data_IF_587343488348
#
_entry.id   IF_587343488348
#
_cell.length_a   1.000
_cell.length_b   1.000
_cell.length_c   1.000
_cell.angle_alpha   90.00
_cell.angle_beta   90.00
_cell.angle_gamma   90.00
#
_symmetry.space_group_name_H-M   'P 1'
#
loop_
_entity.id
_entity.type
_entity.pdbx_description
1 polymer ?
#
# COMPACT_ATOMS: atom_id res chain seq x y z
N UNK A 1 0.22 -9.00 16.02
CA UNK A 1 -0.23 -6.44 16.32
C UNK A 1 0.22 -6.17 14.93
N UNK A 2 -0.87 -5.70 14.31
CA UNK A 2 -0.71 -4.39 12.81
C UNK A 2 -0.56 -3.44 13.10
N UNK A 3 -0.48 -2.92 12.48
CA UNK A 3 -0.16 -1.28 12.50
C UNK A 3 -0.50 -0.46 11.36
N UNK A 4 -0.95 -0.17 10.84
CA UNK A 4 -1.13 0.70 9.25
C UNK A 4 -0.81 2.34 9.25
N UNK A 5 -0.03 2.88 8.39
CA UNK A 5 0.23 3.91 8.51
C UNK A 5 -0.13 4.87 7.71
N UNK A 6 -0.95 5.53 7.69
CA UNK A 6 -2.27 6.13 7.06
C UNK A 6 -1.76 8.06 6.65
N UNK A 7 -1.99 8.10 5.52
CA UNK A 7 -1.59 10.06 5.03
C UNK A 7 -1.36 10.00 3.77
N UNK A 8 -1.75 11.78 3.69
CA UNK A 8 -1.25 12.02 1.49
C UNK A 8 0.39 12.06 1.05
N UNK A 9 0.03 11.88 -0.40
CA UNK A 9 1.17 11.56 -0.93
C UNK A 9 2.14 12.48 -0.53
N UNK A 10 3.17 12.46 -0.22
CA UNK A 10 4.52 13.42 0.58
C UNK A 10 4.32 13.43 1.66
N UNK A 11 3.43 13.12 2.44
CA UNK A 11 3.98 12.95 3.82
C UNK A 11 4.36 11.91 4.69
N UNK A 12 5.22 11.52 4.12
CA UNK A 12 6.65 11.08 4.76
C UNK A 12 6.32 9.87 5.10
N UNK A 13 5.18 9.30 4.98
CA UNK A 13 4.72 7.54 5.03
C UNK A 13 5.72 6.92 5.12
N UNK A 14 6.16 6.23 4.34
CA UNK A 14 7.43 5.87 4.16
C UNK A 14 8.65 5.58 5.15
N UNK A 15 9.36 6.94 5.17
CA UNK A 15 10.08 7.30 6.10
C UNK A 15 9.98 6.73 7.34
N UNK A 16 8.32 7.71 7.79
CA UNK A 16 7.95 6.63 9.06
C UNK A 16 7.86 5.51 9.16
N UNK A 17 7.68 4.71 8.47
CA UNK A 17 7.53 3.13 8.40
C UNK A 17 8.71 2.63 8.31
N UNK A 18 9.67 2.72 7.98
CA UNK A 18 11.40 2.99 7.52
C UNK A 18 11.98 3.14 9.69
N UNK A 19 11.59 3.99 9.83
CA UNK A 19 11.70 4.22 11.22
C UNK A 19 11.50 4.21 12.45
N UNK A 20 10.11 3.56 12.24
CA UNK A 20 9.33 2.55 13.49
C UNK A 20 10.00 1.11 13.08
N UNK A 21 9.78 0.77 12.39
CA UNK A 21 10.30 -0.56 12.08
C UNK A 21 11.86 -0.54 12.22
N UNK A 22 12.70 0.14 11.82
CA UNK A 22 14.29 0.16 12.59
C UNK A 22 14.29 -0.13 14.23
N UNK A 23 13.23 0.47 14.65
CA UNK A 23 13.29 0.92 16.17
C UNK A 23 12.53 0.06 16.77
N UNK A 24 11.71 -0.39 16.49
CA UNK A 24 10.84 -1.83 17.17
C UNK A 24 11.20 -3.19 16.66
N UNK A 25 11.86 -3.29 15.42
CA UNK A 25 12.47 -4.36 15.19
C UNK A 25 11.43 -5.15 14.22
N UNK A 26 10.15 -4.57 14.23
CA UNK A 26 9.23 -4.70 13.09
C UNK A 26 9.27 -5.17 11.84
N UNK A 27 8.54 -5.80 10.77
CA UNK A 27 9.18 -6.05 9.45
C UNK A 27 8.06 -5.10 8.99
N UNK A 28 8.54 -4.42 8.03
CA UNK A 28 7.91 -3.82 7.12
C UNK A 28 7.42 -4.01 5.92
N UNK A 29 5.59 -3.75 5.83
CA UNK A 29 5.39 -3.92 4.43
C UNK A 29 5.13 -2.84 3.73
N UNK A 30 5.41 -2.14 2.41
CA UNK A 30 5.14 -1.46 1.45
C UNK A 30 3.98 -1.52 0.97
N UNK A 31 3.31 -0.52 0.10
CA UNK A 31 2.21 -0.70 -1.16
C UNK A 31 3.34 -0.79 -2.19
N UNK A 32 3.08 -1.80 -3.33
CA UNK A 32 3.99 -1.51 -5.09
C UNK A 32 2.93 -0.39 -5.40
N UNK A 33 3.49 0.56 -5.88
CA UNK A 33 3.05 1.80 -6.50
C UNK A 33 3.43 1.51 -8.36
N UNK A 34 5.02 0.80 -8.43
CA UNK A 34 6.01 1.03 -9.64
C UNK A 34 5.21 -0.06 -10.61
N UNK A 35 4.76 -1.33 -9.78
CA UNK A 35 4.06 -2.10 -10.85
C UNK A 35 2.33 -1.95 -11.68
N UNK A 36 2.00 -0.49 -10.93
CA UNK A 36 0.88 -0.52 -11.50
C UNK A 36 0.04 -0.06 -12.77
N UNK A 37 -0.55 -0.98 -13.52
CA UNK A 37 -0.99 -0.94 -15.12
C UNK A 37 -2.00 0.46 -15.50
N UNK A 38 -2.54 0.69 -14.23
CA UNK A 38 -3.50 2.49 -14.00
C UNK A 38 -3.21 3.25 -13.96
N UNK A 39 -1.92 3.60 -13.49
CA UNK A 39 -1.13 4.93 -12.84
C UNK A 39 -1.21 5.94 -13.74
N UNK A 40 -0.01 5.74 -14.66
CA UNK A 40 -0.04 6.42 -16.02
C UNK A 40 -1.16 6.65 -16.23
N UNK A 41 -2.02 5.86 -17.46
CA UNK A 41 -3.25 6.46 -17.76
C UNK A 41 -4.12 6.72 -16.89
N UNK A 42 -4.40 6.82 -15.47
CA UNK A 42 -5.35 7.77 -14.46
C UNK A 42 -4.42 9.03 -14.44
N UNK A 43 -3.45 9.02 -14.30
CA UNK A 43 -2.64 10.81 -14.72
C UNK A 43 -2.94 11.35 -15.47
N UNK A 44 -3.32 10.85 -16.93
CA UNK A 44 -3.43 11.40 -18.48
C UNK A 44 -4.86 11.92 -18.57
N UNK A 45 -5.91 10.57 -18.05
CA UNK A 45 -7.12 10.70 -17.85
C UNK A 45 -7.87 10.49 -16.62
N UNK A 46 -8.14 11.16 -15.66
CA UNK A 46 -8.85 10.45 -14.07
C UNK A 46 -9.87 9.92 -14.66
N UNK A 47 -11.08 10.70 -15.02
CA UNK A 47 -12.43 10.15 -15.33
C UNK A 47 -12.77 8.89 -16.04
N UNK A 48 -11.62 8.68 -16.65
CA UNK A 48 -11.79 7.48 -17.61
C UNK A 48 -11.31 6.03 -17.03
N UNK A 49 -10.23 6.26 -15.83
CA UNK A 49 -9.32 5.29 -15.28
C UNK A 49 -9.64 5.37 -14.05
N UNK A 50 -10.12 5.92 -13.27
CA UNK A 50 -10.79 6.31 -11.48
C UNK A 50 -10.85 4.80 -11.40
N UNK A 51 -12.21 4.26 -11.74
CA UNK A 51 -12.55 2.85 -11.35
C UNK A 51 -11.39 1.75 -11.15
N UNK A 52 -10.76 1.52 -12.31
CA UNK A 52 -9.94 0.66 -12.93
C UNK A 52 -8.78 0.91 -11.69
N UNK A 53 -8.22 2.32 -11.70
CA UNK A 53 -7.11 2.26 -10.47
C UNK A 53 -8.12 1.70 -9.04
N UNK A 54 -8.84 1.93 -8.88
CA UNK A 54 -8.96 2.40 -7.60
C UNK A 54 -10.07 0.91 -7.35
N UNK A 55 -9.80 -0.74 -8.04
CA UNK A 55 -10.07 -1.81 -8.11
C UNK A 55 -9.40 -2.39 -7.66
N UNK A 56 -8.43 -1.97 -8.39
CA UNK A 56 -6.58 -2.82 -8.59
C UNK A 56 -5.90 -2.55 -7.04
N UNK A 57 -6.33 -1.46 -6.23
CA UNK A 57 -5.45 -1.27 -5.45
C UNK A 57 -6.44 -1.85 -4.05
N UNK A 58 -8.19 -1.78 -4.63
CA UNK A 58 -8.63 -2.89 -3.62
C UNK A 58 -8.29 -4.04 -3.56
N UNK A 59 -8.32 -5.32 -4.83
CA UNK A 59 -7.85 -5.85 -4.61
C UNK A 59 -6.48 -6.32 -4.42
N UNK A 60 -5.64 -5.75 -4.49
CA UNK A 60 -4.58 -5.78 -3.59
C UNK A 60 -3.88 -5.64 -2.56
N UNK A 61 -4.27 -4.69 -1.57
CA UNK A 61 -4.67 -4.43 -0.10
C UNK A 61 -5.85 -5.52 0.32
N UNK A 62 -6.70 -6.17 -0.20
CA UNK A 62 -7.55 -7.44 0.09
C UNK A 62 -6.99 -8.90 0.63
N UNK A 63 -5.92 -8.96 -1.04
CA UNK A 63 -4.45 -9.88 -1.12
C UNK A 63 -3.53 -10.08 -0.01
N UNK A 64 -3.37 -8.62 0.35
CA UNK A 64 -1.95 -8.31 1.47
C UNK A 64 -2.67 -8.72 2.38
N UNK A 65 -3.61 -8.20 3.16
CA UNK A 65 -4.45 -8.44 4.46
C UNK A 65 -4.64 -10.03 4.49
N UNK A 66 -5.15 -10.88 3.42
CA UNK A 66 -5.55 -12.46 3.57
C UNK A 66 -4.19 -13.07 4.15
N UNK A 67 -3.17 -12.69 2.92
CA UNK A 67 -1.97 -13.20 3.36
C UNK A 67 -1.32 -13.21 5.39
N UNK A 68 -1.51 -11.99 5.70
CA UNK A 68 -1.01 -11.54 6.97
C UNK A 68 -1.96 -12.97 7.84
N UNK A 69 -3.50 -12.79 7.88
CA UNK A 69 -4.00 -13.80 8.76
C UNK A 69 -3.54 -15.35 8.28
N UNK A 70 -3.24 -15.57 7.13
CA UNK A 70 -3.01 -17.17 6.60
C UNK A 70 -1.61 -17.48 7.22
N UNK A 71 -0.58 -16.32 7.06
CA UNK A 71 0.63 -16.31 7.78
C UNK A 71 1.02 -16.64 9.55
N UNK A 72 0.20 -16.36 10.18
CA UNK A 72 -0.10 -17.27 11.56
C UNK A 72 1.12 -16.26 12.32
N UNK A 73 1.58 -15.38 11.36
CA UNK A 73 2.79 -14.59 12.18
C UNK A 73 1.85 -13.49 13.28
N UNK A 74 2.21 -13.26 14.45
CA UNK A 74 1.56 -12.55 15.30
C UNK A 74 2.25 -11.14 14.73
#
# INVERSE_FOLDING_TARGET
MHIAVAGNIGAGKTTLTKLLSKHYKWEAHFEDVVDNPYLDDFYNQMERWSFNLQIYFLNHRYRQVLKFRESGKN
#
